data_IF_034601868254
#
_entry.id   IF_034601868254
#
_cell.length_a   1.000
_cell.length_b   1.000
_cell.length_c   1.000
_cell.angle_alpha   90.00
_cell.angle_beta   90.00
_cell.angle_gamma   90.00
#
_symmetry.space_group_name_H-M   'P 1'
#
loop_
_entity.id
_entity.type
_entity.pdbx_description
1 polymer ?
#
# COMPACT_ATOMS: atom_id res chain seq x y z
N UNK A 1 30.62 20.43 29.16
CA UNK A 1 31.10 20.76 27.38
C UNK A 1 29.63 20.28 26.81
N UNK A 2 29.11 21.14 26.91
CA UNK A 2 27.22 20.71 25.44
C UNK A 2 28.26 20.61 24.10
N UNK A 3 27.74 19.50 23.71
CA UNK A 3 28.28 19.37 21.62
C UNK A 3 27.10 20.59 21.42
N UNK A 4 27.51 21.13 20.16
CA UNK A 4 26.83 21.75 19.81
C UNK A 4 25.80 21.02 18.57
N UNK A 5 24.22 20.63 18.78
CA UNK A 5 23.18 20.23 17.63
C UNK A 5 24.07 21.14 16.71
N UNK A 6 24.61 20.66 15.99
CA UNK A 6 24.52 21.45 13.98
C UNK A 6 23.12 20.83 13.26
N UNK A 7 22.60 22.05 13.26
CA UNK A 7 21.43 22.16 12.21
C UNK A 7 21.91 21.79 10.37
N UNK A 8 22.12 20.34 10.49
CA UNK A 8 22.71 19.72 9.58
C UNK A 8 21.94 20.11 7.82
N UNK A 9 22.41 21.87 7.40
CA UNK A 9 23.00 21.69 5.50
C UNK A 9 21.50 21.39 4.81
N UNK A 10 21.65 22.52 4.33
CA UNK A 10 21.39 22.79 3.20
C UNK A 10 20.43 21.97 2.05
N UNK A 11 19.45 22.87 1.50
CA UNK A 11 17.96 22.31 0.35
C UNK A 11 19.00 21.88 -0.67
N UNK A 12 19.44 20.84 -0.45
CA UNK A 12 19.90 19.39 -2.05
C UNK A 12 18.53 18.68 -2.22
N UNK A 13 17.89 18.85 -2.78
CA UNK A 13 16.91 17.92 -3.15
C UNK A 13 17.20 16.39 -3.38
N UNK A 14 18.32 15.80 -3.51
CA UNK A 14 18.95 14.45 -3.65
C UNK A 14 19.39 14.28 -1.79
N UNK A 15 19.36 14.81 -0.68
CA UNK A 15 19.88 14.99 0.46
C UNK A 15 18.49 15.17 1.18
N UNK A 16 18.68 13.25 1.99
CA UNK A 16 17.16 13.18 2.79
C UNK A 16 17.61 14.12 4.21
N UNK A 17 16.61 13.40 4.75
CA UNK A 17 16.46 13.63 6.32
C UNK A 17 16.65 12.66 7.54
N UNK A 18 17.09 13.31 8.34
CA UNK A 18 17.19 12.27 9.42
C UNK A 18 16.35 12.55 10.61
N UNK A 19 15.32 11.70 10.91
CA UNK A 19 14.06 11.88 11.42
C UNK A 19 14.48 10.67 13.11
N UNK A 20 13.97 11.34 14.36
CA UNK A 20 13.90 10.75 15.64
C UNK A 20 13.51 8.90 15.21
N UNK A 21 14.09 7.96 15.41
CA UNK A 21 13.51 6.23 15.56
C UNK A 21 11.72 6.19 16.07
N UNK A 22 11.07 5.80 16.21
CA UNK A 22 10.13 6.18 17.00
C UNK A 22 9.74 4.87 17.52
N UNK A 23 10.51 3.50 16.67
CA UNK A 23 10.26 2.05 17.20
C UNK A 23 10.98 1.78 18.08
N UNK A 24 12.13 2.07 18.56
CA UNK A 24 12.38 1.93 19.81
C UNK A 24 14.08 2.00 20.07
N UNK A 25 14.53 2.79 19.14
CA UNK A 25 15.78 3.01 19.71
C UNK A 25 15.86 5.02 19.79
N UNK A 26 16.66 5.04 20.91
CA UNK A 26 17.14 6.54 21.06
C UNK A 26 17.92 6.88 19.63
N UNK A 27 17.40 6.75 18.74
CA UNK A 27 18.80 6.59 17.01
C UNK A 27 17.96 7.79 16.27
N UNK A 28 18.73 8.05 15.36
CA UNK A 28 18.10 8.77 14.02
C UNK A 28 18.15 7.99 12.69
N UNK A 29 17.20 7.89 12.30
CA UNK A 29 16.85 7.23 10.89
C UNK A 29 17.00 8.06 9.68
N UNK A 30 17.26 7.86 8.33
CA UNK A 30 17.84 8.55 7.33
C UNK A 30 15.91 8.54 6.35
N UNK A 31 15.30 9.40 5.82
CA UNK A 31 14.34 9.49 5.22
C UNK A 31 14.44 10.77 4.05
N UNK A 32 14.10 9.95 2.88
CA UNK A 32 13.95 11.24 1.61
C UNK A 32 12.62 11.12 0.87
N UNK A 33 11.42 11.70 1.65
CA UNK A 33 10.44 12.19 0.91
C UNK A 33 10.33 12.19 -0.58
N UNK A 34 11.71 13.52 -0.97
CA UNK A 34 11.32 14.08 -2.46
C UNK A 34 11.50 13.08 -3.74
N UNK A 35 12.81 12.08 -3.30
CA UNK A 35 13.34 10.69 -3.88
C UNK A 35 11.81 9.97 -4.02
N UNK A 36 11.08 9.33 -2.78
CA UNK A 36 10.35 8.64 -2.75
C UNK A 36 9.04 9.16 -3.76
N UNK A 37 8.70 10.16 -3.41
CA UNK A 37 7.77 11.16 -4.53
C UNK A 37 8.09 10.66 -5.69
N UNK A 38 9.12 11.06 -6.45
CA UNK A 38 10.19 11.13 -7.64
C UNK A 38 10.06 9.48 -7.93
N UNK A 39 10.29 8.59 -7.09
CA UNK A 39 10.01 6.92 -7.80
C UNK A 39 8.65 6.42 -8.01
N UNK A 40 8.12 6.70 -7.03
CA UNK A 40 6.68 6.87 -6.80
C UNK A 40 5.40 7.63 -8.26
N UNK A 41 6.01 9.12 -8.70
CA UNK A 41 5.44 9.41 -9.80
C UNK A 41 5.94 8.83 -10.98
N UNK A 42 6.51 8.20 -11.43
CA UNK A 42 7.24 7.66 -12.72
C UNK A 42 7.04 5.78 -12.55
N UNK A 43 6.56 5.21 -11.44
CA UNK A 43 5.35 4.61 -12.00
C UNK A 43 4.56 4.24 -11.89
N UNK A 44 3.59 5.68 -11.18
CA UNK A 44 2.15 6.24 -11.25
C UNK A 44 2.22 6.44 -12.69
N UNK A 45 2.75 7.31 -13.27
CA UNK A 45 2.56 7.72 -14.65
C UNK A 45 2.95 6.47 -15.69
N UNK A 46 3.93 5.77 -15.60
CA UNK A 46 4.29 4.38 -16.39
C UNK A 46 3.05 3.81 -16.22
N UNK A 47 1.95 3.18 -15.17
CA UNK A 47 0.96 2.64 -15.31
C UNK A 47 -0.41 3.71 -15.51
N UNK A 48 -0.58 4.74 -15.93
CA UNK A 48 -1.42 5.62 -16.35
C UNK A 48 -2.03 6.23 -15.17
N UNK A 49 -1.56 6.19 -14.24
CA UNK A 49 -2.20 6.73 -12.91
C UNK A 49 -3.15 5.59 -12.15
N UNK A 50 -2.57 4.34 -12.51
CA UNK A 50 -3.45 3.11 -11.70
C UNK A 50 -2.74 2.86 -10.13
N UNK A 51 -1.36 2.98 -10.02
CA UNK A 51 -0.94 3.04 -8.71
C UNK A 51 -1.38 4.32 -7.88
N UNK A 52 -2.12 5.20 -7.72
CA UNK A 52 -2.43 6.40 -7.38
C UNK A 52 -4.03 6.13 -6.65
N UNK A 53 -4.72 5.38 -7.72
CA UNK A 53 -6.34 4.68 -7.75
C UNK A 53 -5.81 4.12 -6.72
N UNK A 54 -5.37 2.62 -7.21
CA UNK A 54 -5.30 1.45 -6.37
C UNK A 54 -4.71 1.72 -4.69
N UNK A 55 -3.85 2.55 -4.57
CA UNK A 55 -3.28 2.86 -3.60
C UNK A 55 -4.15 3.24 -2.51
N UNK A 56 -5.23 4.34 -3.17
CA UNK A 56 -6.11 5.12 -2.81
C UNK A 56 -7.21 4.01 -1.81
N UNK A 57 -7.41 3.54 -2.94
CA UNK A 57 -8.71 2.79 -2.95
C UNK A 57 -8.35 1.29 -2.01
N UNK A 58 -6.94 0.97 -1.64
CA UNK A 58 -6.47 0.24 -0.64
C UNK A 58 -6.69 0.72 0.93
N UNK A 59 -5.91 2.25 0.87
CA UNK A 59 -6.07 2.96 1.90
C UNK A 59 -7.38 2.98 2.69
N UNK A 60 -8.54 3.39 1.92
CA UNK A 60 -10.34 3.53 2.13
C UNK A 60 -10.35 1.81 2.64
N UNK A 61 -10.22 0.50 2.29
CA UNK A 61 -10.53 -0.35 2.56
C UNK A 61 -10.31 -0.26 4.22
N UNK A 62 -8.48 -0.52 4.16
CA UNK A 62 -7.83 -0.61 5.80
C UNK A 62 -8.43 0.21 6.64
N UNK A 63 -9.05 1.63 5.98
CA UNK A 63 -9.56 2.65 7.35
C UNK A 63 -11.09 1.81 7.42
N UNK A 64 -11.72 1.44 6.18
CA UNK A 64 -13.17 0.61 6.64
C UNK A 64 -13.04 -0.26 7.85
N UNK A 65 -11.65 -1.33 7.53
CA UNK A 65 -11.82 -2.29 8.30
C UNK A 65 -10.65 -2.41 9.47
N UNK A 66 -10.86 -0.97 10.21
CA UNK A 66 -9.97 -0.91 11.60
C UNK A 66 -8.96 -0.74 11.42
N UNK A 67 -8.30 -0.27 10.54
CA UNK A 67 -6.90 0.33 9.80
C UNK A 67 -5.80 -0.90 10.45
N UNK A 68 -6.20 -2.42 10.20
CA UNK A 68 -5.46 -3.98 10.42
C UNK A 68 -3.74 -3.23 10.11
N UNK A 69 -3.15 -2.31 8.84
CA UNK A 69 -2.01 -2.37 8.58
C UNK A 69 -1.72 -0.60 8.67
N UNK A 70 -0.74 -0.71 9.04
CA UNK A 70 -0.36 0.87 8.77
C UNK A 70 -0.34 2.04 6.99
N UNK A 71 -1.24 3.35 7.07
CA UNK A 71 -1.44 3.69 5.90
C UNK A 71 -0.42 3.58 4.69
N UNK A 72 1.11 3.96 5.33
CA UNK A 72 2.25 3.69 4.18
C UNK A 72 2.69 2.20 4.02
N UNK A 73 2.74 1.44 4.83
CA UNK A 73 2.66 0.14 4.29
C UNK A 73 1.79 -0.58 3.13
N UNK A 74 0.34 0.20 3.27
CA UNK A 74 -0.83 -0.60 2.14
C UNK A 74 -0.05 0.29 0.90
N UNK A 75 0.48 1.80 1.10
CA UNK A 75 0.85 2.05 -0.12
C UNK A 75 2.50 1.55 -0.59
N UNK A 76 2.94 1.00 0.00
CA UNK A 76 4.24 0.45 -0.23
C UNK A 76 4.19 -0.89 -0.92
N UNK A 77 2.35 -2.11 -0.56
CA UNK A 77 2.00 -2.87 -1.01
C UNK A 77 1.54 -3.11 -2.24
N UNK A 78 0.66 -1.68 -2.74
CA UNK A 78 0.44 -1.49 -4.05
C UNK A 78 1.30 -0.89 -4.67
N UNK A 79 2.68 -0.23 -4.46
CA UNK A 79 3.47 0.09 -5.21
C UNK A 79 4.61 -1.58 -5.74
N UNK A 80 4.59 -2.01 -4.47
CA UNK A 80 5.14 -3.06 -5.07
C UNK A 80 4.35 -4.33 -6.35
N UNK A 81 3.17 -4.41 -6.19
CA UNK A 81 2.31 -4.94 -7.08
C UNK A 81 2.55 -3.83 -8.30
N UNK A 82 2.77 -2.34 -8.63
CA UNK A 82 2.91 -1.61 -9.89
C UNK A 82 4.22 -2.42 -10.50
N UNK A 83 4.97 -2.80 -9.67
CA UNK A 83 6.65 -3.13 -9.82
C UNK A 83 6.72 -4.16 -10.02
N UNK A 84 6.22 -5.40 -10.01
CA UNK A 84 6.89 -6.93 -9.81
C UNK A 84 5.33 -7.48 -10.50
N UNK A 85 4.22 -6.76 -10.32
CA UNK A 85 3.19 -8.14 -10.49
C UNK A 85 1.88 -7.39 -11.52
N UNK A 86 2.16 -6.56 -11.63
CA UNK A 86 0.94 -5.43 -12.75
C UNK A 86 0.72 -5.75 -14.09
N UNK A 87 -0.19 -6.21 -14.67
CA UNK A 87 -0.22 -7.02 -15.82
C UNK A 87 -0.34 -5.54 -16.79
N UNK A 88 0.89 -5.13 -18.02
CA UNK A 88 0.70 -4.32 -18.72
C UNK A 88 -0.78 -3.92 -19.45
N UNK A 89 -1.37 -2.78 -19.67
CA UNK A 89 -2.42 -2.27 -20.53
C UNK A 89 -4.27 -3.40 -19.58
N UNK A 90 -3.53 -3.58 -18.40
CA UNK A 90 -5.12 -3.82 -17.92
C UNK A 90 -5.74 -2.10 -17.38
N UNK A 91 -7.12 -3.04 -16.95
CA UNK A 91 -7.86 -1.89 -16.25
C UNK A 91 -7.70 -1.14 -14.89
N UNK A 92 -8.19 0.18 -14.82
CA UNK A 92 -7.98 0.19 -13.16
C UNK A 92 -9.12 -0.87 -12.25
N UNK A 93 -10.38 -1.02 -12.77
CA UNK A 93 -10.73 -2.11 -12.03
C UNK A 93 -10.01 -3.94 -12.20
N UNK A 94 -9.57 -3.88 -13.08
CA UNK A 94 -8.53 -5.62 -12.99
C UNK A 94 -7.54 -4.92 -12.18
N UNK A 95 -6.87 -4.04 -12.27
CA UNK A 95 -5.78 -3.71 -11.28
C UNK A 95 -6.03 -3.62 -9.90
N UNK A 96 -7.33 -2.99 -9.44
CA UNK A 96 -7.94 -3.48 -7.75
C UNK A 96 -8.11 -4.86 -7.49
N UNK A 97 -8.87 -5.46 -8.66
CA UNK A 97 -9.33 -6.76 -8.47
C UNK A 97 -7.79 -7.69 -7.94
N UNK A 98 -7.16 -7.34 -9.00
CA UNK A 98 -5.62 -8.28 -8.33
C UNK A 98 -5.29 -8.21 -7.77
N UNK A 99 -4.75 -7.02 -7.11
CA UNK A 99 -4.09 -6.32 -5.86
C UNK A 99 -5.42 -6.88 -4.15
N UNK A 100 -6.14 -6.74 -4.61
CA UNK A 100 -7.16 -7.09 -3.36
C UNK A 100 -7.13 -8.63 -3.51
N UNK A 101 -7.09 -9.47 -4.60
CA UNK A 101 -7.18 -10.81 -4.42
C UNK A 101 -5.74 -11.56 -3.71
N UNK A 102 -4.49 -10.55 -4.18
CA UNK A 102 -2.92 -10.79 -3.43
C UNK A 102 -2.81 -10.29 -2.45
N UNK A 103 -3.83 -9.49 -1.91
CA UNK A 103 -3.82 -8.58 -0.45
C UNK A 103 -3.18 -9.36 0.49
N UNK A 104 -3.67 -10.67 0.55
CA UNK A 104 -3.20 -11.49 1.70
C UNK A 104 -1.87 -12.03 1.79
N UNK A 105 -1.48 -12.67 0.56
CA UNK A 105 -0.39 -12.38 0.19
C UNK A 105 0.57 -11.36 0.78
N UNK A 106 0.50 -10.45 0.29
CA UNK A 106 1.14 -8.54 0.26
C UNK A 106 1.27 -8.63 2.20
N UNK A 107 0.88 -8.99 2.61
CA UNK A 107 0.79 -8.60 4.46
C UNK A 107 1.41 -9.56 4.72
N UNK A 108 1.65 -10.70 4.31
CA UNK A 108 2.36 -11.77 4.95
C UNK A 108 4.24 -11.61 4.49
N UNK A 109 3.93 -10.97 3.70
CA UNK A 109 5.54 -10.59 2.51
C UNK A 109 6.21 -9.69 2.65
N UNK A 110 7.54 -9.71 3.31
CA UNK A 110 7.99 -8.18 3.79
C UNK A 110 7.93 -7.32 2.87
N UNK A 111 7.76 -6.38 2.80
CA UNK A 111 7.66 -5.11 2.17
C UNK A 111 8.55 -4.05 3.03
N UNK A 112 9.66 -3.31 1.77
CA UNK A 112 10.43 -2.29 1.71
C UNK A 112 10.48 -1.08 1.34
N UNK A 113 10.43 0.02 1.54
CA UNK A 113 10.84 1.03 1.03
C UNK A 113 11.51 1.56 0.07
N UNK A 114 11.39 1.74 -1.00
CA UNK A 114 12.46 2.65 -2.25
C UNK A 114 13.12 2.85 -2.11
N UNK A 115 13.94 3.81 -1.34
CA UNK A 115 14.73 4.90 -1.41
C UNK A 115 16.43 3.98 -0.92
N UNK A 116 15.73 3.56 0.99
CA UNK A 116 17.07 3.19 1.65
C UNK A 116 16.52 1.75 1.90
N UNK A 117 15.58 1.01 1.45
CA UNK A 117 15.59 -0.95 1.47
C UNK A 117 14.82 -0.65 3.15
N UNK A 118 14.67 -0.05 3.68
CA UNK A 118 14.29 -0.62 5.18
C UNK A 118 13.10 -0.99 5.42
N UNK A 119 12.42 -1.54 5.61
CA UNK A 119 11.09 -2.46 6.36
C UNK A 119 10.25 -1.73 6.89
N UNK A 120 9.16 -2.35 6.02
CA UNK A 120 8.22 -1.57 6.72
C UNK A 120 7.25 -2.21 7.38
N UNK A 121 7.25 -3.03 7.40
CA UNK A 121 5.94 -4.26 7.92
C UNK A 121 6.85 -4.46 9.60
N UNK A 122 7.95 -3.78 10.05
CA UNK A 122 8.23 -3.80 11.64
C UNK A 122 8.01 -3.38 12.39
N UNK A 123 6.80 -2.41 12.42
CA UNK A 123 5.71 -2.44 13.08
C UNK A 123 4.24 -3.41 13.59
N UNK A 124 4.26 -4.49 12.81
CA UNK A 124 3.36 -5.55 13.40
C UNK A 124 4.03 -6.52 13.65
N UNK A 125 3.24 -7.19 14.74
CA UNK A 125 3.74 -8.24 15.79
C UNK A 125 2.75 -9.73 14.58
N UNK A 126 3.89 -10.54 14.80
CA UNK A 126 3.01 -11.88 14.37
C UNK A 126 1.22 -12.24 14.23
N UNK A 127 0.67 -11.68 15.34
CA UNK A 127 -0.28 -11.65 15.83
C UNK A 127 -1.18 -10.69 15.08
N UNK A 128 -1.15 -9.62 15.06
CA UNK A 128 -1.00 -8.17 14.09
C UNK A 128 -1.28 -8.63 12.39
N UNK A 129 0.03 -9.34 12.58
CA UNK A 129 -0.11 -9.58 10.45
C UNK A 129 -1.10 -10.32 10.45
N UNK A 130 -1.01 -11.75 11.04
CA UNK A 130 -2.28 -12.93 10.88
C UNK A 130 -3.72 -12.08 10.89
N UNK A 131 -3.83 -11.43 11.84
CA UNK A 131 -5.51 -10.74 11.84
C UNK A 131 -5.92 -9.87 10.66
N UNK A 132 -4.52 -9.41 10.31
CA UNK A 132 -4.76 -8.16 8.90
C UNK A 132 -4.62 -8.99 7.77
N UNK A 133 -3.86 -10.27 7.81
CA UNK A 133 -4.42 -11.12 6.58
C UNK A 133 -5.60 -11.88 6.56
N UNK A 134 -6.18 -12.14 7.60
CA UNK A 134 -7.39 -12.76 7.86
C UNK A 134 -8.70 -11.93 7.02
N UNK A 135 -8.34 -10.55 7.61
CA UNK A 135 -9.27 -9.13 7.19
C UNK A 135 -9.18 -9.91 5.38
N UNK A 136 -7.76 -9.25 5.19
CA UNK A 136 -7.47 -9.50 3.66
C UNK A 136 -8.01 -10.54 2.62
N UNK A 137 -7.70 -11.46 3.81
CA UNK A 137 -8.45 -12.85 3.17
C UNK A 137 -9.89 -12.57 2.52
N UNK A 138 -11.02 -12.60 3.64
CA UNK A 138 -12.20 -12.14 3.20
C UNK A 138 -12.46 -10.71 2.12
N UNK A 139 -11.66 -9.58 2.01
CA UNK A 139 -11.87 -9.22 0.95
C UNK A 139 -11.22 -9.50 -0.13
N UNK A 140 -10.39 -10.74 -0.10
CA UNK A 140 -10.48 -11.14 -1.74
C UNK A 140 -11.80 -12.12 -1.84
N UNK A 141 -11.86 -13.31 -1.07
CA UNK A 141 -13.30 -13.91 -1.44
C UNK A 141 -14.57 -13.07 -2.20
N UNK A 142 -14.80 -11.75 -1.26
CA UNK A 142 -15.71 -10.82 -1.70
C UNK A 142 -15.32 -10.64 -3.33
N UNK A 143 -14.01 -10.68 -3.80
CA UNK A 143 -13.65 -10.39 -5.26
C UNK A 143 -13.73 -11.14 -6.10
N UNK A 144 -13.51 -12.62 -4.95
CA UNK A 144 -13.97 -13.93 -6.13
C UNK A 144 -14.70 -14.08 -6.04
N UNK A 145 -16.13 -13.65 -5.72
CA UNK A 145 -17.70 -14.15 -5.50
C UNK A 145 -18.21 -12.75 -6.46
N UNK A 146 -17.74 -11.73 -6.35
CA UNK A 146 -18.16 -10.34 -7.48
C UNK A 146 -18.15 -10.53 -8.68
N UNK A 147 -16.53 -11.36 -9.12
CA UNK A 147 -15.75 -11.86 -10.61
C UNK A 147 -16.74 -12.95 -11.34
N UNK A 148 -17.22 -14.05 -10.09
CA UNK A 148 -17.76 -15.06 -10.60
C UNK A 148 -19.22 -14.70 -10.86
N UNK A 149 -19.97 -13.83 -10.35
CA UNK A 149 -21.52 -13.22 -10.44
C UNK A 149 -21.40 -12.37 -11.58
N UNK A 150 -20.42 -11.82 -12.02
CA UNK A 150 -20.12 -11.33 -13.36
C UNK A 150 -20.23 -12.04 -14.47
N UNK A 151 -19.56 -13.62 -14.20
CA UNK A 151 -19.08 -14.16 -15.64
C UNK A 151 -20.99 -14.34 -15.53
N UNK A 152 -21.80 -14.83 -14.52
CA UNK A 152 -22.62 -15.30 -14.54
C UNK A 152 -23.80 -14.58 -14.72
N UNK A 153 -23.08 -12.79 -15.44
CA UNK A 153 -24.09 -12.15 -15.82
C UNK A 153 -25.01 -11.45 -14.71
N UNK A 154 -24.77 -11.75 -13.40
CA UNK A 154 -25.42 -11.24 -12.10
C UNK A 154 -24.58 -9.53 -11.76
N UNK A 155 -24.60 -8.90 -12.67
CA UNK A 155 -23.97 -7.61 -12.73
C UNK A 155 -24.37 -6.86 -11.78
N UNK A 156 -25.62 -6.74 -11.32
CA UNK A 156 -25.71 -5.76 -9.97
C UNK A 156 -25.62 -6.48 -8.72
N UNK A 157 -25.09 -7.80 -8.87
CA UNK A 157 -24.86 -8.65 -7.43
C UNK A 157 -23.39 -8.34 -7.51
N UNK A 158 -22.62 -8.33 -8.46
CA UNK A 158 -21.26 -8.44 -8.64
C UNK A 158 -20.77 -6.85 -8.21
N UNK A 159 -21.45 -5.96 -8.41
CA UNK A 159 -21.86 -4.81 -7.68
C UNK A 159 -21.62 -4.42 -6.19
N UNK A 160 -22.31 -4.68 -6.20
CA UNK A 160 -22.50 -5.12 -4.31
C UNK A 160 -21.54 -5.70 -3.88
N UNK A 161 -20.65 -6.80 -4.21
CA UNK A 161 -20.16 -7.25 -4.01
C UNK A 161 -18.48 -6.38 -3.79
N UNK A 162 -18.51 -5.93 -4.79
CA UNK A 162 -17.10 -5.13 -5.13
C UNK A 162 -17.40 -3.59 -3.94
N UNK A 163 -18.48 -3.02 -4.02
CA UNK A 163 -18.53 -2.25 -2.90
C UNK A 163 -18.21 -2.00 -1.53
N UNK A 164 -18.44 -3.54 -0.82
CA UNK A 164 -18.74 -4.38 0.10
C UNK A 164 -16.58 -4.21 0.20
N UNK A 165 -15.79 -3.55 -0.69
CA UNK A 165 -14.26 -3.94 -0.76
C UNK A 165 -14.04 -2.67 -1.23
N UNK A 166 -14.37 -1.84 -2.21
CA UNK A 166 -13.74 -0.93 -2.30
C UNK A 166 -14.45 0.66 -1.94
N UNK A 167 -15.52 0.87 -1.29
CA UNK A 167 -16.30 1.03 -0.54
C UNK A 167 -17.68 1.46 -1.62
N UNK A 168 -18.23 2.48 -0.80
CA UNK A 168 -20.05 2.42 -1.27
C UNK A 168 -20.11 3.09 -2.76
N UNK A 169 -18.61 4.32 -2.72
CA UNK A 169 -18.66 4.98 -4.11
C UNK A 169 -18.47 4.62 -5.40
N UNK A 170 -17.89 3.25 -5.74
CA UNK A 170 -17.70 2.53 -6.41
C UNK A 170 -18.42 1.96 -7.59
N UNK A 171 -18.78 2.24 -8.35
CA UNK A 171 -20.11 2.68 -9.70
C UNK A 171 -19.71 0.97 -10.74
#
# INVERSE_FOLDING_TARGET
>A
METPIQPMGADDPNNGYAIPDTYGGQSWVGTNPRKFQSMYNAVNENNGGNLQRVAVSAKKWNEENGKPVNSYHMVMMAYKYFRNDAPAGASTHEHMSNFFRNLPQYVNDETREPVYQERVDNGMSSKEKKQAAQKAYRASEKIEEAERLKQEGKTQEAKEKYREVYGDDFK
#
